data_IF_988695968795
#
_entry.id   IF_988695968795
#
_cell.length_a   1.000
_cell.length_b   1.000
_cell.length_c   1.000
_cell.angle_alpha   90.00
_cell.angle_beta   90.00
_cell.angle_gamma   90.00
#
_symmetry.space_group_name_H-M   'P 1'
#
loop_
_entity.id
_entity.type
_entity.pdbx_description
1 polymer ?
#
# COMPACT_ATOMS: atom_id res chain seq x y z
N UNK A 1 1.57 17.61 2.99
CA UNK A 1 2.44 16.55 2.75
C UNK A 1 1.22 15.75 3.35
N UNK A 2 0.92 14.33 3.23
CA UNK A 2 0.82 13.29 4.28
C UNK A 2 1.82 12.58 4.69
N UNK A 3 1.99 12.07 5.37
CA UNK A 3 2.99 11.27 6.37
C UNK A 3 2.53 9.79 6.78
N UNK A 4 2.89 8.75 6.25
CA UNK A 4 2.81 7.32 6.56
C UNK A 4 3.64 6.56 7.26
N UNK A 5 3.77 6.08 8.32
CA UNK A 5 4.62 5.19 8.58
C UNK A 5 4.70 3.65 8.05
N UNK A 6 6.29 3.80 7.61
CA UNK A 6 6.02 2.08 6.78
C UNK A 6 6.16 0.83 8.43
N UNK A 7 5.65 0.16 8.11
CA UNK A 7 5.40 -1.26 8.88
C UNK A 7 6.63 -2.29 8.33
N UNK A 8 7.13 -2.26 7.71
CA UNK A 8 7.91 -3.37 6.66
C UNK A 8 9.04 -2.90 7.82
N UNK A 9 9.43 -4.73 7.82
CA UNK A 9 10.59 -5.03 8.81
C UNK A 9 10.46 -4.73 9.81
N UNK A 10 9.09 -4.16 10.64
CA UNK A 10 8.61 -4.33 11.98
C UNK A 10 9.07 -5.79 13.21
N UNK A 11 9.04 -5.26 14.09
CA UNK A 11 8.44 -7.52 14.58
C UNK A 11 7.10 -6.71 14.96
N UNK A 12 6.47 -7.40 14.71
CA UNK A 12 4.68 -7.54 14.75
C UNK A 12 4.76 -7.55 15.90
N UNK A 13 5.46 -8.06 17.60
CA UNK A 13 4.58 -6.98 18.58
C UNK A 13 4.39 -5.43 18.98
N UNK A 14 5.49 -4.68 18.08
CA UNK A 14 5.80 -3.50 18.23
C UNK A 14 4.24 -2.59 17.12
N UNK A 15 4.10 -2.97 16.42
CA UNK A 15 2.99 -2.87 15.47
C UNK A 15 1.97 -2.07 15.99
N UNK A 16 1.65 -2.58 16.90
CA UNK A 16 0.49 -1.68 17.87
C UNK A 16 0.39 -0.61 18.49
N UNK A 17 1.85 -0.50 19.55
CA UNK A 17 2.23 0.88 19.82
C UNK A 17 3.02 1.96 19.09
N UNK A 18 2.96 1.45 18.04
CA UNK A 18 3.82 2.54 16.62
C UNK A 18 2.51 2.79 15.94
N UNK A 19 1.53 2.02 15.98
CA UNK A 19 0.14 2.79 15.42
C UNK A 19 -0.71 3.50 16.62
N UNK A 20 -0.42 3.55 18.23
CA UNK A 20 -0.72 4.55 18.86
C UNK A 20 0.09 6.01 18.68
N UNK A 21 0.81 5.54 18.71
CA UNK A 21 2.06 7.03 18.67
C UNK A 21 2.30 7.42 17.51
N UNK A 22 1.78 6.82 16.09
CA UNK A 22 1.66 7.17 14.78
C UNK A 22 0.05 8.52 15.08
N UNK A 23 -0.75 7.97 15.50
CA UNK A 23 -1.98 8.44 15.76
C UNK A 23 -2.10 10.08 16.47
N UNK A 24 -1.41 9.46 17.38
CA UNK A 24 -1.27 10.45 18.96
C UNK A 24 -0.06 11.89 18.26
N UNK A 25 0.62 11.34 17.59
CA UNK A 25 1.50 12.04 17.24
C UNK A 25 1.01 12.58 15.41
N UNK A 26 -0.10 12.91 14.77
CA UNK A 26 -0.60 13.12 13.74
C UNK A 26 0.07 12.58 12.87
N UNK A 27 0.61 11.37 12.72
CA UNK A 27 0.60 11.22 10.66
C UNK A 27 -0.74 10.49 10.63
N UNK A 28 -0.57 10.79 9.29
CA UNK A 28 -1.53 10.50 8.61
C UNK A 28 -1.96 9.06 8.30
N UNK A 29 -1.18 8.36 8.12
CA UNK A 29 -1.37 7.11 8.16
C UNK A 29 -0.30 5.66 8.12
N UNK A 30 -0.59 4.75 8.40
CA UNK A 30 0.70 3.70 8.52
C UNK A 30 0.22 2.32 6.90
N UNK A 31 1.71 2.65 6.69
CA UNK A 31 1.65 1.75 5.37
C UNK A 31 2.06 0.13 5.74
N UNK A 32 1.30 -1.17 5.74
CA UNK A 32 1.34 -2.36 5.92
C UNK A 32 1.74 -3.09 4.73
N UNK A 33 2.51 -3.36 4.33
CA UNK A 33 2.80 -4.77 3.50
C UNK A 33 2.49 -5.66 3.79
N UNK A 34 2.59 -7.06 1.98
CA UNK A 34 2.09 -8.17 2.16
C UNK A 34 3.14 -9.15 1.36
N UNK A 35 3.16 -9.99 2.21
CA UNK A 35 3.96 -10.94 2.09
C UNK A 35 3.30 -12.96 2.52
N UNK A 36 2.91 -13.45 2.35
CA UNK A 36 2.02 -14.69 2.35
C UNK A 36 3.39 -16.08 3.60
N UNK A 37 4.37 -16.08 2.64
CA UNK A 37 5.45 -17.10 2.38
C UNK A 37 6.54 -16.49 2.54
N UNK A 38 7.64 -16.91 3.18
CA UNK A 38 9.04 -16.36 2.62
C UNK A 38 10.19 -17.29 2.47
N UNK A 39 10.05 -17.91 1.10
CA UNK A 39 10.94 -19.17 0.77
C UNK A 39 12.40 -19.06 1.08
N UNK A 40 12.96 -20.08 1.66
CA UNK A 40 15.01 -19.73 1.25
C UNK A 40 15.21 -19.68 0.29
N UNK A 41 14.95 -20.55 -1.05
CA UNK A 41 15.42 -20.15 -2.01
C UNK A 41 14.38 -19.56 -3.16
N UNK A 42 14.53 -18.65 -3.76
CA UNK A 42 13.82 -17.98 -4.78
C UNK A 42 14.50 -18.29 -6.35
N UNK A 43 13.46 -18.53 -7.21
CA UNK A 43 15.06 -18.45 -8.87
C UNK A 43 13.64 -16.87 -9.35
N UNK A 44 12.45 -16.94 -8.93
CA UNK A 44 12.60 -14.97 -9.62
C UNK A 44 13.40 -14.12 -8.78
N UNK A 45 13.86 -13.50 -9.94
CA UNK A 45 14.83 -12.63 -8.94
C UNK A 45 13.86 -11.40 -8.73
N UNK A 46 14.29 -10.74 -7.38
CA UNK A 46 13.34 -9.39 -7.00
C UNK A 46 13.68 -8.33 -8.06
N UNK A 47 12.24 -7.88 -8.37
CA UNK A 47 12.52 -6.57 -9.54
C UNK A 47 13.21 -5.22 -9.01
N UNK A 48 13.07 -4.89 -8.19
CA UNK A 48 13.29 -3.96 -7.78
C UNK A 48 14.64 -3.30 -6.80
N UNK A 49 15.51 -4.34 -7.14
CA UNK A 49 17.25 -4.38 -6.95
C UNK A 49 17.99 -4.70 -7.91
N UNK A 50 19.52 -4.37 -8.16
CA UNK A 50 20.02 -4.49 -9.23
C UNK A 50 20.49 -6.08 -9.23
N UNK A 51 20.64 -6.69 -8.33
CA UNK A 51 21.23 -8.14 -8.16
C UNK A 51 20.29 -9.12 -7.87
N UNK A 52 19.33 -8.83 -8.06
CA UNK A 52 17.93 -9.47 -7.99
C UNK A 52 17.57 -9.64 -6.49
N UNK A 53 17.83 -9.40 -5.79
CA UNK A 53 17.99 -10.42 -4.52
C UNK A 53 16.84 -9.32 -3.24
N UNK A 54 16.22 -10.00 -2.77
CA UNK A 54 15.29 -9.35 -2.05
C UNK A 54 15.63 -8.38 -0.71
N UNK A 55 15.34 -6.99 -0.61
CA UNK A 55 15.92 -6.50 0.82
C UNK A 55 15.67 -6.39 1.97
N UNK A 56 15.08 -7.99 2.51
CA UNK A 56 14.64 -8.60 3.87
C UNK A 56 15.54 -9.84 3.86
N UNK A 57 15.93 -10.15 5.39
CA UNK A 57 16.29 -11.73 5.61
C UNK A 57 15.26 -12.52 5.68
N UNK A 58 15.77 -13.64 6.18
CA UNK A 58 14.96 -14.41 6.36
C UNK A 58 14.22 -14.46 7.79
N UNK A 59 13.12 -14.86 8.15
CA UNK A 59 12.51 -14.59 9.35
C UNK A 59 11.75 -13.24 9.34
N UNK A 60 11.67 -12.37 8.61
CA UNK A 60 11.34 -11.38 8.82
C UNK A 60 9.71 -11.52 8.93
N UNK A 61 9.26 -10.33 9.52
CA UNK A 61 7.73 -10.71 9.91
C UNK A 61 7.14 -9.79 8.69
N UNK A 62 6.04 -10.99 8.50
CA UNK A 62 5.01 -10.35 7.37
C UNK A 62 3.78 -10.71 8.07
N UNK A 63 2.65 -10.27 9.02
CA UNK A 63 1.37 -10.33 9.28
C UNK A 63 0.59 -9.81 8.52
N UNK A 64 -0.53 -11.16 8.72
CA UNK A 64 -1.65 -10.96 7.23
C UNK A 64 -2.35 -9.07 7.68
N UNK A 65 -2.04 -8.39 6.59
CA UNK A 65 -2.44 -6.67 6.70
C UNK A 65 -3.80 -6.69 7.18
N UNK A 66 -5.06 -7.50 6.97
CA UNK A 66 -6.25 -7.18 7.51
C UNK A 66 -6.59 -7.51 8.58
N UNK A 67 -5.72 -8.62 9.31
CA UNK A 67 -6.00 -9.01 10.61
C UNK A 67 -5.23 -7.76 11.68
N UNK A 68 -3.94 -7.58 11.12
CA UNK A 68 -3.35 -6.47 11.42
C UNK A 68 -4.24 -4.70 11.24
N UNK A 69 -4.82 -4.85 10.50
CA UNK A 69 -5.75 -3.63 10.37
C UNK A 69 -6.77 -3.78 11.07
N UNK A 70 -7.37 -4.82 11.44
CA UNK A 70 -8.08 -4.96 12.23
C UNK A 70 -8.03 -4.55 13.54
N UNK A 71 -6.53 -5.37 14.01
CA UNK A 71 -6.73 -4.80 15.34
C UNK A 71 -6.04 -3.57 15.72
N UNK A 72 -5.05 -2.64 14.74
CA UNK A 72 -5.01 -1.22 15.07
C UNK A 72 -5.90 -0.63 14.90
N UNK A 73 -6.72 -0.54 14.05
CA UNK A 73 -8.29 -0.30 13.58
C UNK A 73 -8.90 0.54 15.18
N UNK A 74 -9.03 -0.40 16.27
CA UNK A 74 -9.80 -0.54 16.98
C UNK A 74 -8.87 0.40 17.87
N UNK A 75 -7.82 0.31 18.10
CA UNK A 75 -6.97 1.31 19.25
C UNK A 75 -6.45 2.77 18.47
N UNK A 76 -6.58 3.01 17.25
CA UNK A 76 -7.02 4.46 17.02
C UNK A 76 -7.75 4.87 16.47
N UNK A 77 -7.75 6.28 16.03
CA UNK A 77 -8.85 7.00 15.78
C UNK A 77 -8.85 8.01 14.76
N UNK A 78 -7.87 8.26 14.44
CA UNK A 78 -7.48 8.97 13.13
C UNK A 78 -6.79 8.73 11.64
N UNK A 79 -5.87 7.86 12.39
CA UNK A 79 -4.67 6.94 11.37
C UNK A 79 -5.23 6.45 10.58
N UNK A 80 -5.18 6.11 9.39
CA UNK A 80 -5.42 5.94 7.94
C UNK A 80 -4.38 4.68 7.71
N UNK A 81 -4.86 3.34 6.97
CA UNK A 81 -4.01 2.51 6.68
C UNK A 81 -4.00 1.76 5.03
N UNK A 82 -2.86 1.59 5.07
CA UNK A 82 -2.64 1.79 3.27
C UNK A 82 -1.63 0.37 2.87
N UNK A 83 -2.43 -0.67 2.40
CA UNK A 83 -1.55 -1.68 2.12
C UNK A 83 -0.13 -1.29 0.99
N UNK A 84 0.97 -1.67 1.36
CA UNK A 84 2.00 -1.14 0.16
C UNK A 84 2.67 -2.28 -0.22
N UNK A 85 2.22 -3.30 -0.61
CA UNK A 85 0.95 -3.96 -1.39
C UNK A 85 0.57 -4.94 -1.30
N UNK A 86 -0.79 -4.69 -1.10
CA UNK A 86 -1.64 -6.40 -0.94
C UNK A 86 -1.98 -6.69 -2.64
N UNK A 87 -1.39 -8.45 -2.30
CA UNK A 87 -1.40 -8.80 -3.77
C UNK A 87 -2.97 -9.80 -4.06
N UNK A 88 -3.72 -8.93 -4.40
CA UNK A 88 -5.25 -9.66 -4.72
C UNK A 88 -5.00 -11.09 -5.36
N UNK A 89 -4.16 -10.89 -6.56
CA UNK A 89 -4.55 -12.29 -7.59
C UNK A 89 -4.10 -12.94 -7.28
N UNK A 90 -2.91 -13.56 -5.25
CA UNK A 90 -2.81 -14.76 -4.94
C UNK A 90 -3.68 -15.37 -3.98
N UNK A 91 -5.06 -14.59 -4.05
CA UNK A 91 -6.14 -15.20 -2.97
C UNK A 91 -7.21 -15.79 -3.86
N UNK A 92 -7.81 -15.80 -3.23
CA UNK A 92 -9.60 -16.20 -3.62
C UNK A 92 -10.43 -15.00 -3.76
N UNK A 93 -11.10 -14.78 -4.82
CA UNK A 93 -11.37 -13.23 -4.65
C UNK A 93 -12.52 -13.15 -3.72
N UNK A 94 -13.57 -13.79 -3.50
CA UNK A 94 -14.56 -13.52 -2.24
C UNK A 94 -14.06 -13.25 -1.02
N UNK A 95 -12.89 -14.52 -0.62
CA UNK A 95 -12.40 -14.36 0.71
C UNK A 95 -11.42 -13.06 0.94
N UNK A 96 -10.91 -12.27 -0.22
CA UNK A 96 -10.26 -11.60 -0.01
C UNK A 96 -11.34 -10.18 -0.23
N UNK A 97 -12.19 -10.08 -1.03
CA UNK A 97 -13.20 -9.12 -1.02
C UNK A 97 -13.72 -8.92 0.73
N UNK A 98 -14.07 -9.96 1.12
CA UNK A 98 -14.89 -10.13 2.35
C UNK A 98 -13.45 -9.42 3.80
N UNK A 99 -13.04 -9.92 3.45
CA UNK A 99 -11.96 -9.34 4.54
C UNK A 99 -11.31 -8.14 4.19
N UNK A 100 -11.12 -7.66 3.26
CA UNK A 100 -11.14 -6.03 2.88
C UNK A 100 -12.05 -5.06 3.33
N UNK A 101 -13.38 -5.37 2.87
CA UNK A 101 -14.52 -4.97 3.21
C UNK A 101 -14.70 -4.98 4.84
N UNK A 102 -14.24 -5.90 5.58
CA UNK A 102 -14.77 -6.01 6.89
C UNK A 102 -13.61 -5.11 7.75
N UNK A 103 -12.52 -5.46 7.30
CA UNK A 103 -11.13 -3.84 7.94
C UNK A 103 -11.35 -2.81 7.65
N UNK A 104 -12.24 -2.10 6.39
CA UNK A 104 -12.65 -0.62 5.77
C UNK A 104 -13.54 -0.55 7.01
N UNK A 105 -15.04 -1.27 6.79
CA UNK A 105 -15.76 -1.35 7.86
C UNK A 105 -15.48 -0.98 9.17
N UNK A 106 -14.39 -1.79 9.98
CA UNK A 106 -13.77 -1.21 11.28
C UNK A 106 -12.67 -0.27 11.25
N UNK A 107 -12.39 0.08 10.11
CA UNK A 107 -11.74 1.50 9.86
C UNK A 107 -12.33 2.17 9.97
N UNK A 108 -13.51 2.30 9.37
CA UNK A 108 -14.79 3.93 9.66
C UNK A 108 -14.05 4.31 8.41
N UNK A 109 -14.12 3.99 7.31
CA UNK A 109 -13.50 4.78 5.81
C UNK A 109 -12.05 5.26 6.08
N UNK A 110 -11.14 4.89 7.10
CA UNK A 110 -9.44 4.75 7.16
C UNK A 110 -8.93 3.99 6.32
N UNK A 111 -9.76 2.94 5.65
CA UNK A 111 -8.58 1.99 4.69
C UNK A 111 -8.21 2.63 3.48
N UNK A 112 -7.11 2.43 3.09
CA UNK A 112 -6.98 2.78 1.66
C UNK A 112 -6.25 1.64 1.05
N UNK A 113 -6.55 0.63 -0.04
CA UNK A 113 -6.75 -0.09 -0.70
C UNK A 113 -4.94 -0.09 -2.04
N UNK A 114 -4.16 -0.12 -1.12
CA UNK A 114 -2.85 -0.56 -2.35
C UNK A 114 -2.56 -1.70 -2.51
N UNK A 115 -2.11 -1.96 -4.01
CA UNK A 115 -2.23 -3.42 -4.67
C UNK A 115 -1.58 -3.03 -5.32
N UNK A 116 -1.14 -4.15 -5.66
CA UNK A 116 0.05 -4.59 -6.43
C UNK A 116 -0.33 -5.91 -7.48
N UNK A 117 0.75 -6.46 -8.54
CA UNK A 117 0.32 -7.42 -9.31
C UNK A 117 1.13 -8.71 -9.17
N UNK A 118 2.26 -8.91 -8.15
CA UNK A 118 3.15 -9.66 -7.47
C UNK A 118 4.22 -9.98 -8.54
N UNK A 119 5.28 -10.27 -8.21
CA UNK A 119 6.75 -10.67 -8.33
C UNK A 119 7.32 -12.10 -8.25
N UNK A 120 6.78 -12.69 -7.24
CA UNK A 120 7.09 -14.11 -6.81
C UNK A 120 6.74 -14.89 -7.60
N UNK A 121 6.49 -15.62 -8.51
CA UNK A 121 5.95 -16.74 -9.35
C UNK A 121 5.84 -17.90 -8.05
N UNK A 122 6.76 -18.02 -7.20
CA UNK A 122 6.69 -19.16 -6.03
C UNK A 122 5.78 -18.85 -5.21
N UNK A 123 5.44 -17.73 -5.23
CA UNK A 123 4.67 -17.54 -3.42
C UNK A 123 3.35 -17.78 -4.60
N UNK A 124 2.84 -17.42 -5.73
CA UNK A 124 1.65 -18.03 -6.50
C UNK A 124 1.25 -19.15 -6.57
N UNK A 125 2.28 -20.29 -6.59
CA UNK A 125 2.45 -21.40 -7.48
C UNK A 125 1.92 -21.89 -6.20
N UNK A 126 2.57 -21.62 -4.82
CA UNK A 126 2.57 -22.74 -3.56
C UNK A 126 0.81 -21.71 -2.85
N UNK A 127 0.35 -20.96 -3.38
CA UNK A 127 -0.88 -20.35 -3.08
C UNK A 127 -1.93 -21.39 -4.31
N UNK A 128 -1.53 -22.09 -5.34
CA UNK A 128 -2.41 -22.74 -6.32
C UNK A 128 -2.71 -21.79 -7.37
N UNK A 129 -2.18 -20.64 -7.39
CA UNK A 129 -3.02 -19.17 -8.49
C UNK A 129 -1.84 -19.28 -9.57
N UNK A 130 -2.57 -19.22 -10.42
CA UNK A 130 -1.41 -18.92 -11.87
C UNK A 130 -0.83 -17.38 -11.69
N UNK A 131 0.29 -17.67 -11.88
CA UNK A 131 1.37 -16.25 -12.40
C UNK A 131 1.17 -15.54 -13.50
N UNK A 132 1.03 -16.35 -14.92
CA UNK A 132 0.42 -16.07 -16.05
C UNK A 132 -0.71 -15.06 -16.20
N UNK A 133 -0.80 -13.84 -16.97
CA UNK A 133 -1.76 -13.44 -16.87
C UNK A 133 -2.45 -12.62 -15.47
N UNK A 134 -1.67 -12.25 -14.18
CA UNK A 134 -1.86 -12.15 -13.14
C UNK A 134 -2.70 -10.77 -13.23
N UNK A 135 -1.60 -10.00 -14.06
CA UNK A 135 -2.38 -8.53 -14.10
C UNK A 135 -3.55 -8.38 -14.61
N UNK A 136 -4.43 -9.15 -15.44
CA UNK A 136 -5.32 -8.77 -16.14
C UNK A 136 -6.17 -9.45 -15.50
N UNK A 137 -5.87 -10.63 -14.66
CA UNK A 137 -6.83 -11.30 -13.26
C UNK A 137 -6.86 -10.18 -11.92
N UNK A 138 -5.64 -9.57 -11.81
CA UNK A 138 -6.26 -8.59 -11.01
C UNK A 138 -6.31 -7.64 -11.19
N UNK A 139 -7.16 -6.63 -12.65
CA UNK A 139 -8.04 -5.82 -13.03
C UNK A 139 -9.13 -6.57 -13.04
N UNK A 140 -9.73 -7.79 -13.14
CA UNK A 140 -10.95 -8.01 -13.11
C UNK A 140 -11.45 -8.14 -11.71
N UNK A 141 -10.33 -8.98 -10.83
CA UNK A 141 -10.66 -8.98 -9.70
C UNK A 141 -11.14 -8.19 -8.53
N UNK A 142 -10.05 -6.53 -9.31
CA UNK A 142 -10.65 -5.43 -8.60
C UNK A 142 -12.63 -4.82 -8.84
N UNK A 143 -12.61 -5.18 -10.42
CA UNK A 143 -14.05 -4.95 -10.82
C UNK A 143 -14.84 -5.76 -9.70
N UNK A 144 -14.82 -7.11 -10.17
CA UNK A 144 -15.80 -8.18 -8.61
C UNK A 144 -15.58 -7.62 -7.33
N UNK A 145 -14.41 -7.17 -6.97
CA UNK A 145 -14.51 -6.70 -5.46
C UNK A 145 -15.56 -5.41 -5.32
N UNK A 146 -15.11 -4.58 -6.19
CA UNK A 146 -16.42 -3.21 -6.08
C UNK A 146 -17.39 -3.44 -6.42
N UNK A 147 -17.60 -4.42 -7.29
CA UNK A 147 -19.52 -4.95 -7.49
C UNK A 147 -19.89 -5.47 -6.10
N UNK A 148 -19.04 -6.51 -5.26
CA UNK A 148 -19.30 -7.05 -3.93
C UNK A 148 -19.36 -6.31 -3.28
N UNK A 149 -18.96 -5.00 -2.54
CA UNK A 149 -18.67 -3.97 -1.80
C UNK A 149 -19.95 -3.07 -2.10
N UNK A 150 -20.62 -3.13 -3.26
CA UNK A 150 -22.44 -2.33 -3.48
C UNK A 150 -23.17 -2.69 -2.61
N UNK A 151 -24.24 -2.05 -1.72
CA UNK A 151 -25.19 -2.37 -1.49
C UNK A 151 -26.19 -3.35 -1.96
N UNK A 152 -26.42 -4.68 -1.30
CA UNK A 152 -28.13 -4.97 -2.17
C UNK A 152 -27.17 -6.39 -2.83
N UNK A 153 -27.92 -6.45 -3.93
CA UNK A 153 -27.85 -8.60 -4.48
C UNK A 153 -26.88 -7.63 -6.10
N UNK A 154 -25.86 -8.42 -5.76
CA UNK A 154 -24.91 -8.09 -7.20
C UNK A 154 -25.31 -9.69 -7.90
N UNK A 155 -24.62 -9.24 -9.35
CA UNK A 155 -23.72 -10.34 -10.41
C UNK A 155 -22.75 -9.96 -11.04
N UNK A 156 -22.16 -11.02 -11.28
CA UNK A 156 -20.59 -10.46 -11.89
C UNK A 156 -20.51 -11.63 -12.82
N UNK A 157 -20.01 -11.57 -14.18
CA UNK A 157 -19.57 -11.78 -14.82
C UNK A 157 -18.74 -11.68 -15.98
N UNK A 158 -17.25 -12.08 -15.67
CA UNK A 158 -15.66 -11.77 -16.48
C UNK A 158 -15.29 -12.94 -17.40
N UNK A 159 -14.01 -12.66 -17.27
CA UNK A 159 -13.14 -13.68 -18.45
C UNK A 159 -12.94 -14.69 -17.25
N UNK A 160 -12.40 -14.63 -16.10
CA UNK A 160 -11.11 -15.19 -15.15
C UNK A 160 -12.26 -15.83 -14.19
N UNK A 161 -13.15 -14.46 -13.41
CA UNK A 161 -14.50 -14.98 -12.10
C UNK A 161 -15.07 -14.87 -13.03
N UNK A 162 -16.48 -15.22 -12.12
CA UNK A 162 -18.21 -15.34 -12.40
C UNK A 162 -18.60 -15.24 -11.06
N UNK A 163 -19.70 -14.42 -10.97
CA UNK A 163 -20.89 -14.74 -9.52
C UNK A 163 -22.03 -14.86 -9.94
N UNK A 164 -22.72 -15.70 -9.26
CA UNK A 164 -24.37 -16.15 -9.74
C UNK A 164 -24.66 -14.33 -8.59
N UNK A 165 -25.96 -14.51 -8.99
CA UNK A 165 -26.64 -13.29 -8.23
C UNK A 165 -26.75 -12.89 -6.39
N UNK A 166 -25.99 -12.66 -6.05
CA UNK A 166 -25.35 -12.57 -4.20
C UNK A 166 -25.13 -11.90 -3.98
N UNK A 167 -25.26 -11.41 -2.60
CA UNK A 167 -25.00 -10.40 -1.67
C UNK A 167 -23.59 -10.34 -0.95
N UNK A 168 -23.29 -9.28 -0.44
CA UNK A 168 -22.23 -9.36 0.80
C UNK A 168 -21.78 -8.30 1.58
N UNK A 169 -21.93 -8.71 3.01
CA UNK A 169 -22.18 -8.30 4.16
C UNK A 169 -20.97 -8.10 5.07
N UNK A 170 -20.74 -7.62 6.03
CA UNK A 170 -20.80 -5.60 5.91
C UNK A 170 -20.63 -5.35 4.40
N UNK A 171 -21.31 -4.01 4.36
CA UNK A 171 -21.08 -3.49 3.04
C UNK A 171 -19.94 -2.82 3.50
N UNK A 172 -18.81 -2.36 3.04
CA UNK A 172 -17.82 -1.21 3.40
C UNK A 172 -18.01 0.18 3.16
N UNK A 173 -17.51 1.13 3.88
CA UNK A 173 -17.47 2.19 3.18
C UNK A 173 -16.35 2.51 2.34
N UNK A 174 -16.83 3.43 1.59
CA UNK A 174 -15.66 3.97 0.07
C UNK A 174 -14.69 3.36 0.23
N UNK A 175 -13.73 2.41 -0.33
CA UNK A 175 -12.29 2.08 -0.44
C UNK A 175 -11.85 2.76 -1.50
N UNK A 176 -11.02 3.66 -1.67
CA UNK A 176 -9.97 4.20 -2.36
C UNK A 176 -9.03 3.23 -2.58
N UNK A 177 -8.46 3.23 -3.98
CA UNK A 177 -7.97 1.92 -4.83
C UNK A 177 -6.21 2.59 -5.42
N UNK A 178 -5.21 2.59 -4.70
CA UNK A 178 -3.88 2.55 -5.06
C UNK A 178 -3.24 1.93 -5.70
N UNK A 179 -2.66 1.85 -6.89
CA UNK A 179 -1.58 1.06 -7.65
C UNK A 179 -0.39 1.07 -7.54
N UNK A 180 0.43 -0.09 -7.14
CA UNK A 180 2.02 -0.02 -6.66
C UNK A 180 2.59 -0.55 -8.32
N UNK A 181 3.41 0.19 -8.24
CA UNK A 181 4.87 -0.41 -9.29
C UNK A 181 5.07 0.64 -10.72
N UNK A 182 6.00 1.02 -10.73
CA UNK A 182 7.74 1.70 -11.59
C UNK A 182 7.17 1.63 -13.09
N UNK A 183 6.80 0.37 -13.54
CA UNK A 183 6.26 -0.40 -15.16
C UNK A 183 5.23 0.90 -15.96
N UNK A 184 5.25 1.10 -16.81
CA UNK A 184 4.12 1.60 -17.59
C UNK A 184 2.64 1.48 -17.75
N UNK A 185 3.27 -0.26 -18.05
CA UNK A 185 2.15 -0.88 -17.07
C UNK A 185 0.96 -1.08 -16.25
N UNK A 186 1.84 -0.76 -15.11
CA UNK A 186 1.43 -0.42 -13.83
C UNK A 186 0.84 1.40 -13.61
N UNK A 187 1.43 2.09 -14.28
CA UNK A 187 0.95 3.35 -14.26
C UNK A 187 -0.28 3.50 -15.07
N UNK A 188 -0.29 2.86 -16.03
CA UNK A 188 -1.71 3.03 -16.92
C UNK A 188 -2.76 2.19 -15.86
N UNK A 189 -2.49 1.12 -15.06
CA UNK A 189 -3.32 0.65 -13.98
C UNK A 189 -3.59 1.42 -13.10
N UNK A 190 -2.65 2.18 -12.62
CA UNK A 190 -3.06 3.35 -11.81
C UNK A 190 -3.83 4.56 -12.17
N UNK A 191 -3.82 4.90 -13.15
CA UNK A 191 -4.11 6.43 -13.92
C UNK A 191 -5.45 5.91 -14.12
N UNK A 192 -6.30 4.86 -13.74
CA UNK A 192 -7.63 4.44 -14.00
C UNK A 192 -8.00 4.32 -12.45
N UNK A 193 -7.39 4.03 -11.65
CA UNK A 193 -7.77 4.60 -10.26
C UNK A 193 -7.62 5.23 -9.32
N UNK A 194 -7.49 5.74 -8.02
CA UNK A 194 -7.89 6.61 -6.91
C UNK A 194 -5.82 7.20 -6.84
N UNK A 195 -5.03 6.58 -7.13
CA UNK A 195 -3.84 7.01 -7.01
C UNK A 195 -2.84 5.93 -7.20
N UNK A 196 -1.52 6.24 -7.39
CA UNK A 196 -0.05 5.40 -7.63
C UNK A 196 0.81 5.19 -6.13
N UNK A 197 1.25 3.91 -6.34
CA UNK A 197 2.48 3.78 -4.54
C UNK A 197 3.52 3.61 -5.62
N UNK A 198 4.28 4.50 -5.37
CA UNK A 198 5.98 4.39 -5.72
C UNK A 198 6.61 3.38 -4.81
N UNK A 199 8.46 3.01 -4.77
CA UNK A 199 8.76 1.80 -4.76
C UNK A 199 9.78 2.91 -4.13
N UNK A 200 10.97 2.73 -3.46
CA UNK A 200 12.25 3.38 -3.07
C UNK A 200 13.50 4.05 -4.26
N UNK A 201 12.97 5.21 -4.42
CA UNK A 201 13.20 5.52 -5.93
C UNK A 201 13.54 7.24 -5.24
N UNK A 202 14.58 8.11 -6.44
CA UNK A 202 15.00 9.41 -6.15
C UNK A 202 13.74 10.32 -6.46
N UNK A 203 13.20 11.54 -5.77
CA UNK A 203 12.79 12.13 -6.18
C UNK A 203 12.58 12.71 -7.42
N UNK A 204 14.10 12.93 -8.55
CA UNK A 204 13.62 12.96 -10.05
C UNK A 204 12.94 12.02 -10.09
N UNK A 205 13.29 10.49 -10.26
CA UNK A 205 12.51 9.41 -10.91
C UNK A 205 11.20 9.53 -10.26
N UNK A 206 10.62 9.58 -8.97
CA UNK A 206 8.99 10.24 -8.57
C UNK A 206 8.50 10.91 -9.30
N UNK A 207 9.03 11.97 -9.77
CA UNK A 207 8.87 13.05 -10.80
C UNK A 207 8.63 12.80 -12.27
N UNK A 208 9.65 11.64 -13.07
CA UNK A 208 9.14 11.79 -14.25
C UNK A 208 8.22 10.81 -13.83
N UNK A 209 7.55 9.69 -12.78
CA UNK A 209 6.51 9.09 -12.67
C UNK A 209 5.28 9.53 -13.14
N UNK A 210 5.16 10.49 -11.43
CA UNK A 210 3.76 11.53 -11.48
C UNK A 210 4.01 12.24 -13.11
N UNK A 211 5.07 13.00 -13.96
CA UNK A 211 4.46 13.78 -15.29
C UNK A 211 4.39 12.34 -15.93
N UNK A 212 4.20 11.47 -16.11
CA UNK A 212 3.95 10.09 -16.82
C UNK A 212 2.24 9.55 -16.48
N UNK A 213 1.84 9.65 -15.27
CA UNK A 213 0.36 9.72 -14.76
C UNK A 213 -0.33 10.57 -15.46
N UNK A 214 0.63 12.08 -15.15
CA UNK A 214 -0.55 13.46 -16.11
C UNK A 214 -0.63 13.27 -17.18
N UNK A 215 0.19 12.73 -17.79
CA UNK A 215 -0.17 12.34 -19.19
C UNK A 215 -1.47 11.00 -19.27
N UNK A 216 -1.13 9.98 -18.74
CA UNK A 216 -2.11 9.16 -19.13
C UNK A 216 -3.13 9.59 -18.56
N UNK A 217 -3.42 10.15 -17.42
CA UNK A 217 -5.05 10.36 -16.97
C UNK A 217 -5.41 11.72 -17.60
N UNK A 218 -4.61 13.02 -18.42
CA UNK A 218 -5.21 13.73 -19.32
C UNK A 218 -5.54 13.00 -20.68
N UNK A 219 -5.07 12.11 -21.29
CA UNK A 219 -5.39 11.20 -22.19
C UNK A 219 -6.67 10.59 -22.10
N UNK A 220 -7.51 10.26 -20.88
CA UNK A 220 -8.58 9.73 -20.17
C UNK A 220 -9.42 10.74 -19.81
N UNK A 221 -9.63 11.98 -19.64
CA UNK A 221 -10.62 13.27 -19.40
C UNK A 221 -9.98 13.67 -17.81
N UNK A 222 -9.19 12.93 -16.98
CA UNK A 222 -9.40 12.32 -15.94
C UNK A 222 -7.92 13.69 -14.96
N UNK A 223 -8.78 14.01 -14.21
CA UNK A 223 -7.88 15.11 -13.21
C UNK A 223 -6.88 14.16 -12.68
N UNK A 224 -6.16 15.31 -11.75
CA UNK A 224 -4.91 15.46 -11.12
C UNK A 224 -5.76 15.23 -9.44
N UNK A 225 -6.55 16.35 -9.70
CA UNK A 225 -7.11 17.14 -7.92
C UNK A 225 -7.39 15.85 -6.87
N UNK A 226 -8.08 14.85 -7.50
CA UNK A 226 -8.14 13.73 -6.38
C UNK A 226 -7.31 12.41 -6.39
N UNK A 227 -5.99 12.57 -6.98
CA UNK A 227 -5.57 11.57 -7.22
C UNK A 227 -4.41 11.35 -6.30
N UNK A 228 -4.40 10.39 -5.60
CA UNK A 228 -3.42 9.75 -4.47
C UNK A 228 -1.87 9.98 -5.30
N UNK A 229 -0.69 10.50 -4.80
CA UNK A 229 0.99 9.86 -5.54
C UNK A 229 1.22 9.70 -3.96
N UNK A 230 1.71 8.35 -3.63
CA UNK A 230 2.17 7.95 -2.20
C UNK A 230 3.55 7.20 -2.94
N UNK A 231 4.55 7.73 -2.00
CA UNK A 231 5.93 7.13 -2.27
C UNK A 231 6.97 7.19 -1.67
N UNK A 232 7.81 6.38 -0.92
CA UNK A 232 9.34 6.36 -0.34
C UNK A 232 10.15 7.33 -1.22
N UNK A 233 10.68 8.48 -0.17
CA UNK A 233 12.17 8.82 -1.38
C UNK A 233 13.34 8.38 -0.35
N UNK A 234 14.53 8.18 -1.12
CA UNK A 234 15.33 7.61 -1.02
C UNK A 234 16.60 9.05 -1.13
N UNK A 235 16.06 10.22 -1.48
CA UNK A 235 17.03 11.23 -1.19
C UNK A 235 16.16 12.62 -0.61
N UNK A 236 15.19 12.20 0.34
CA UNK A 236 14.61 13.02 0.69
C UNK A 236 14.90 13.61 1.87
N UNK A 237 15.49 14.53 2.90
CA UNK A 237 16.45 14.77 4.29
C UNK A 237 16.13 15.65 5.02
N UNK A 238 15.02 16.54 4.13
CA UNK A 238 15.22 17.80 4.75
C UNK A 238 13.66 18.62 4.39
N UNK A 239 13.18 19.50 5.54
CA UNK A 239 11.86 19.92 4.61
C UNK A 239 11.77 20.37 3.17
N UNK A 240 12.62 21.04 3.08
CA UNK A 240 12.82 21.86 1.16
C UNK A 240 12.72 20.61 0.21
N UNK A 241 13.19 19.54 0.77
CA UNK A 241 13.04 18.21 -0.31
C UNK A 241 11.86 17.76 -0.66
N UNK A 242 11.15 18.20 0.72
CA UNK A 242 9.68 17.23 0.84
C UNK A 242 8.38 18.50 0.25
N UNK A 243 8.56 19.94 0.24
CA UNK A 243 8.41 21.19 -0.02
C UNK A 243 8.69 20.61 -2.00
N UNK A 244 9.91 20.50 -2.23
CA UNK A 244 9.66 20.84 -3.47
C UNK A 244 9.05 19.01 -3.99
N UNK A 245 9.17 17.64 -3.11
CA UNK A 245 8.53 16.89 -3.84
C UNK A 245 6.77 16.98 -3.83
N UNK A 246 6.30 17.66 -3.24
CA UNK A 246 4.85 18.19 -2.64
C UNK A 246 4.36 19.43 -4.39
N UNK A 247 5.07 20.04 -4.36
CA UNK A 247 4.93 21.10 -5.39
C UNK A 247 4.97 20.40 -6.92
N UNK A 248 5.65 19.54 -7.29
CA UNK A 248 5.39 18.44 -8.09
C UNK A 248 4.17 17.28 -8.25
N UNK A 249 3.49 17.39 -7.19
CA UNK A 249 2.33 16.71 -7.05
C UNK A 249 2.23 15.65 -6.06
N UNK A 250 3.45 15.33 -5.93
CA UNK A 250 3.66 14.01 -4.66
C UNK A 250 3.18 14.69 -3.37
N UNK A 251 1.60 13.95 -3.11
CA UNK A 251 0.98 14.26 -2.28
C UNK A 251 1.00 13.27 -0.81
N UNK A 252 1.93 12.50 -0.60
CA UNK A 252 1.72 11.46 0.64
C UNK A 252 3.61 10.41 0.31
N UNK A 253 3.87 11.04 1.43
CA UNK A 253 5.38 10.06 1.55
C UNK A 253 5.21 8.97 2.78
N UNK A 254 5.66 7.45 2.30
CA UNK A 254 6.15 6.39 3.58
C UNK A 254 7.08 6.76 3.76
N UNK A 255 7.53 6.48 4.83
CA UNK A 255 9.08 6.43 5.75
C UNK A 255 9.19 5.70 7.11
N UNK A 256 10.08 5.51 7.19
CA UNK A 256 10.28 5.13 8.46
C UNK A 256 11.30 5.78 9.54
N UNK A 257 10.51 6.79 10.03
CA UNK A 257 10.87 8.34 10.90
C UNK A 257 12.32 7.79 11.55
N UNK A 258 12.51 6.81 12.32
CA UNK A 258 13.79 6.54 13.19
C UNK A 258 14.81 6.63 12.47
N UNK A 259 14.91 5.98 11.49
CA UNK A 259 16.07 5.75 10.29
C UNK A 259 16.80 6.79 10.12
N UNK A 260 16.16 8.16 10.39
CA UNK A 260 16.86 9.27 10.04
C UNK A 260 17.80 9.44 11.52
N UNK A 261 17.59 8.64 12.55
CA UNK A 261 18.55 9.24 14.07
C UNK A 261 19.11 8.18 14.77
N UNK A 262 18.35 7.10 14.72
CA UNK A 262 18.99 5.82 15.02
C UNK A 262 19.15 4.53 13.95
N UNK A 263 18.55 4.36 13.32
CA UNK A 263 18.90 3.14 12.18
C UNK A 263 17.88 2.15 12.29
N UNK A 264 18.12 0.82 11.69
CA UNK A 264 17.35 -0.39 11.85
C UNK A 264 17.25 -0.69 12.97
N UNK A 265 18.48 -0.81 13.90
CA UNK A 265 18.39 -1.61 15.26
C UNK A 265 17.58 -1.04 16.37
N UNK A 266 17.12 0.29 15.65
CA UNK A 266 16.25 0.79 16.98
C UNK A 266 15.62 0.21 17.79
N UNK A 267 15.62 0.28 19.51
CA UNK A 267 14.48 -0.34 20.02
C UNK A 267 13.27 0.76 19.87
N UNK A 268 12.08 -0.33 20.25
CA UNK A 268 10.44 1.01 20.01
C UNK A 268 10.41 2.14 20.39
N UNK A 269 11.17 1.94 22.09
CA UNK A 269 11.29 3.61 22.80
C UNK A 269 11.77 4.41 21.85
N UNK A 270 12.88 4.10 20.76
CA UNK A 270 14.34 4.79 19.85
C UNK A 270 13.14 5.31 18.72
N UNK A 271 12.30 4.16 18.16
CA UNK A 271 11.28 4.61 17.13
C UNK A 271 10.87 5.68 17.55
N UNK A 272 9.48 5.25 18.61
CA UNK A 272 8.62 6.22 18.85
C UNK A 272 9.15 7.48 18.80
N UNK A 273 10.38 8.12 19.58
CA UNK A 273 11.22 9.14 19.78
C UNK A 273 11.82 9.69 18.00
N UNK A 274 12.34 8.55 17.46
CA UNK A 274 12.36 8.98 16.07
C UNK A 274 11.15 9.80 15.42
N UNK A 275 10.00 8.90 15.59
CA UNK A 275 8.83 9.34 15.20
C UNK A 275 8.57 10.87 16.00
N UNK A 276 8.79 11.41 16.93
CA UNK A 276 8.71 12.69 17.45
C UNK A 276 9.30 13.70 17.23
N UNK A 277 10.51 13.04 16.70
CA UNK A 277 11.76 14.08 16.32
C UNK A 277 11.61 14.54 14.47
N UNK A 278 10.95 13.06 14.07
CA UNK A 278 10.64 13.57 12.92
C UNK A 278 9.54 14.64 12.21
N UNK A 279 8.41 14.72 13.36
CA UNK A 279 7.29 15.30 13.08
C UNK A 279 7.98 17.12 13.01
N UNK A 280 8.68 17.04 14.32
CA UNK A 280 9.58 18.10 14.73
C UNK A 280 9.89 19.08 13.74
N UNK A 281 11.54 18.03 13.26
CA UNK A 281 12.13 18.54 12.36
C UNK A 281 11.72 18.80 10.66
N UNK A 282 10.63 18.04 10.30
CA UNK A 282 10.68 17.61 8.69
C UNK A 282 9.13 17.99 8.40
N UNK A 283 8.27 17.00 9.38
CA UNK A 283 7.08 17.13 8.57
C UNK A 283 6.01 18.33 9.53
N UNK A 284 6.98 19.78 9.06
CA UNK A 284 6.44 20.89 9.72
C UNK A 284 4.80 20.94 10.20
N UNK A 285 4.89 21.43 10.95
CA UNK A 285 3.49 21.08 11.63
C UNK A 285 2.08 22.43 10.63
N UNK A 286 1.25 21.97 9.71
CA UNK A 286 0.70 22.92 8.85
C UNK A 286 -0.49 23.07 10.01
#
# INVERSE_FOLDING_TARGET
MKYYVSTAFLDTHEVIEIAKAADDLGYHGMGIPDHVINLETLKTPYPNTKDGKRRWEAFTDWPDPWVMIGAIALVTTRLHFVTTVYLPAMRDPYSAAKSIGTAAYLANGRLELGIGVGWCEEEFTLMGQRFDRRGRRTDEMLDLMKALWQPGWTEFKGEFYSAPRLEMEPTPPHIPIYVGGLSDIALRRAARNDGWIGDLITTDRAIERVDRLREMRAERGLSMDDFTILTPLTDAFTPEHYERAEASGINGIITMPWMFYTGPESTLAEKIDGMRKFRKDVALDG
#
